data_IF_970291745958
#
_entry.id   IF_970291745958
#
_cell.length_a   1.000
_cell.length_b   1.000
_cell.length_c   1.000
_cell.angle_alpha   90.00
_cell.angle_beta   90.00
_cell.angle_gamma   90.00
#
_symmetry.space_group_name_H-M   'P 1'
#
loop_
_entity.id
_entity.type
_entity.pdbx_description
1 polymer ?
#
# COMPACT_ATOMS: atom_id res chain seq x y z
N UNK A 1 -17.25 16.31 14.90
CA UNK A 1 -16.07 15.52 14.88
C UNK A 1 -15.84 14.75 13.53
N UNK A 2 -15.03 15.28 12.36
CA UNK A 2 -15.14 14.46 10.91
C UNK A 2 -13.96 13.94 11.21
N UNK A 3 -14.17 12.33 11.61
CA UNK A 3 -12.36 11.94 11.41
C UNK A 3 -12.49 12.10 9.78
N UNK A 4 -10.97 11.93 9.40
CA UNK A 4 -10.15 11.99 7.94
C UNK A 4 -10.14 10.86 7.76
N UNK A 5 -10.77 10.49 6.52
CA UNK A 5 -10.42 9.35 6.06
C UNK A 5 -9.83 9.34 4.81
N UNK A 6 -8.39 8.67 4.74
CA UNK A 6 -7.14 8.97 3.55
C UNK A 6 -7.27 7.39 2.91
N UNK A 7 -7.44 7.43 2.12
CA UNK A 7 -7.27 6.14 1.10
C UNK A 7 -6.37 6.17 -0.09
N UNK A 8 -5.74 5.32 -0.56
CA UNK A 8 -4.18 5.10 -0.90
C UNK A 8 -4.79 3.69 -1.45
N UNK A 9 -4.52 3.71 -2.84
CA UNK A 9 -4.83 3.06 -3.91
C UNK A 9 -3.90 2.20 -4.96
N UNK A 10 -3.51 1.14 -4.43
CA UNK A 10 -2.06 0.47 -5.36
C UNK A 10 -0.58 0.37 -4.20
N UNK A 11 -0.58 -0.95 -3.99
CA UNK A 11 0.42 -1.10 -3.18
C UNK A 11 1.90 -1.53 -3.81
N UNK A 12 2.20 -0.40 -4.67
CA UNK A 12 3.80 -0.82 -5.32
C UNK A 12 4.96 0.71 -4.36
N UNK A 13 5.49 0.71 -4.80
CA UNK A 13 6.54 1.59 -4.26
C UNK A 13 5.81 3.22 -4.00
N UNK A 14 5.64 3.62 -4.65
CA UNK A 14 4.96 4.89 -4.51
C UNK A 14 3.50 5.00 -3.44
N UNK A 15 2.94 3.72 -3.14
CA UNK A 15 1.25 3.37 -2.03
C UNK A 15 1.87 3.13 -1.02
N UNK A 16 3.20 2.62 -1.25
CA UNK A 16 4.11 2.17 0.16
C UNK A 16 4.45 3.06 0.63
N UNK A 17 5.09 3.79 0.18
CA UNK A 17 6.02 4.83 0.67
C UNK A 17 4.54 6.39 1.07
N UNK A 18 4.29 6.44 0.72
CA UNK A 18 3.02 7.28 0.59
C UNK A 18 2.30 6.92 2.15
N UNK A 19 1.66 6.02 1.83
CA UNK A 19 1.19 5.43 2.61
C UNK A 19 2.24 5.40 4.80
N UNK A 20 3.43 5.07 4.58
CA UNK A 20 4.19 4.67 5.28
C UNK A 20 4.13 6.37 6.04
N UNK A 21 4.65 7.13 4.78
CA UNK A 21 4.85 8.98 5.61
C UNK A 21 3.27 9.01 5.71
N UNK A 22 2.51 9.23 5.36
CA UNK A 22 0.67 9.47 6.29
C UNK A 22 0.54 8.71 7.23
N UNK A 23 1.24 7.48 7.67
CA UNK A 23 1.60 6.86 9.33
C UNK A 23 2.19 7.46 9.84
N UNK A 24 3.00 8.37 9.31
CA UNK A 24 4.22 8.91 10.44
C UNK A 24 3.31 10.25 10.66
N UNK A 25 3.32 11.29 9.66
CA UNK A 25 2.58 12.48 9.96
C UNK A 25 1.15 12.25 10.55
N UNK A 26 0.35 11.17 10.74
CA UNK A 26 -1.14 10.85 11.61
C UNK A 26 -0.77 10.48 12.81
N UNK A 27 0.56 10.08 13.30
CA UNK A 27 0.99 9.26 14.43
C UNK A 27 0.26 9.60 15.88
N UNK A 28 0.02 10.57 15.94
CA UNK A 28 -0.50 10.99 17.02
C UNK A 28 -2.05 11.71 17.16
N UNK A 29 -2.79 11.53 15.78
CA UNK A 29 -3.95 11.88 15.48
C UNK A 29 -4.86 10.30 15.43
N UNK A 30 -5.63 10.32 16.66
CA UNK A 30 -6.46 9.00 16.29
C UNK A 30 -7.60 9.26 15.72
N UNK A 31 -8.25 10.16 15.34
CA UNK A 31 -9.01 10.87 14.40
C UNK A 31 -8.97 10.25 13.10
N UNK A 32 -7.53 9.70 12.01
CA UNK A 32 -7.21 9.86 11.30
C UNK A 32 -7.04 8.23 10.59
N UNK A 33 -7.63 7.89 9.75
CA UNK A 33 -8.47 6.28 9.33
C UNK A 33 -7.39 6.36 8.36
N UNK A 34 -6.48 5.63 8.24
CA UNK A 34 -5.78 5.65 6.69
C UNK A 34 -5.68 4.06 6.15
N UNK A 35 -6.09 3.92 5.00
CA UNK A 35 -6.79 2.66 4.00
C UNK A 35 -5.66 2.50 2.87
N UNK A 36 -4.93 1.43 3.05
CA UNK A 36 -4.82 1.06 1.70
C UNK A 36 -5.25 -0.19 1.16
N UNK A 37 -5.57 -0.30 -0.51
CA UNK A 37 -5.93 -0.93 -1.14
C UNK A 37 -5.27 -1.49 -2.33
N UNK A 38 -4.71 -2.68 -2.35
CA UNK A 38 -4.07 -3.27 -3.66
C UNK A 38 -4.46 -4.49 -4.10
N UNK A 39 -4.07 -5.08 -5.32
CA UNK A 39 -4.47 -6.28 -5.77
C UNK A 39 -3.80 -7.13 -5.01
N UNK A 40 -2.35 -6.67 -4.59
CA UNK A 40 -1.39 -7.92 -3.87
C UNK A 40 -1.27 -7.48 -2.47
N UNK A 41 -0.98 -8.23 -0.94
CA UNK A 41 -0.69 -8.14 -0.17
C UNK A 41 0.51 -8.30 -0.02
N UNK A 42 1.52 -7.93 -0.97
CA UNK A 42 3.25 -7.32 -1.03
C UNK A 42 3.49 -6.58 -1.58
N UNK A 43 4.69 -6.06 -1.51
CA UNK A 43 5.24 -5.17 -2.08
C UNK A 43 6.53 -5.80 -3.32
N UNK A 44 6.51 -5.79 -4.94
CA UNK A 44 7.64 -6.78 -5.45
C UNK A 44 8.64 -5.42 -6.00
N UNK A 45 10.01 -5.97 -5.46
CA UNK A 45 10.88 -5.45 -6.11
C UNK A 45 11.51 -5.40 -7.13
N UNK A 46 10.12 -5.18 -8.47
CA UNK A 46 10.53 -5.20 -9.62
C UNK A 46 12.04 -4.36 -10.25
N UNK A 47 12.76 -4.12 -9.76
CA UNK A 47 14.20 -4.16 -10.24
C UNK A 47 15.14 -5.27 -10.28
N UNK A 48 14.71 -5.82 -9.32
CA UNK A 48 15.45 -7.73 -9.34
C UNK A 48 15.37 -8.86 -9.65
N UNK A 49 13.68 -8.26 -10.98
CA UNK A 49 12.96 -9.58 -11.93
C UNK A 49 13.71 -9.51 -12.87
N UNK A 50 15.16 -9.57 -13.63
CA UNK A 50 16.07 -9.77 -13.99
C UNK A 50 17.12 -11.07 -13.64
N UNK A 51 17.17 -10.44 -12.15
CA UNK A 51 18.46 -11.45 -11.57
C UNK A 51 17.08 -12.97 -11.25
N UNK A 52 15.91 -12.66 -11.31
CA UNK A 52 15.20 -14.06 -10.81
C UNK A 52 15.00 -15.08 -11.97
N UNK A 53 14.57 -14.48 -13.22
CA UNK A 53 14.26 -14.73 -14.36
C UNK A 53 15.35 -15.46 -14.64
N UNK A 54 16.42 -14.80 -14.21
CA UNK A 54 18.28 -15.64 -14.36
C UNK A 54 18.62 -17.04 -13.62
N UNK A 55 17.51 -17.08 -12.84
CA UNK A 55 17.82 -17.72 -11.52
C UNK A 55 18.37 -17.48 -10.33
N UNK A 56 19.26 -16.36 -10.95
CA UNK A 56 20.49 -15.97 -9.55
C UNK A 56 19.50 -15.37 -8.11
N UNK A 57 18.61 -15.35 -7.98
CA UNK A 57 17.94 -14.77 -7.04
C UNK A 57 16.39 -15.49 -7.20
N UNK A 58 15.77 -16.22 -5.46
CA UNK A 58 14.40 -16.79 -5.68
C UNK A 58 13.51 -15.61 -5.36
N UNK A 59 12.05 -15.78 -5.57
CA UNK A 59 11.20 -14.47 -5.96
C UNK A 59 10.77 -14.33 -4.18
N UNK A 60 10.93 -15.19 -3.50
CA UNK A 60 11.01 -14.73 -2.00
C UNK A 60 11.78 -13.94 -1.65
N UNK A 61 13.02 -13.66 -2.14
CA UNK A 61 13.86 -12.59 -1.77
C UNK A 61 13.59 -11.47 -2.60
N UNK A 62 12.50 -10.86 -3.38
CA UNK A 62 12.22 -10.23 -3.59
C UNK A 62 10.67 -9.03 -3.28
N UNK A 63 9.79 -10.28 -3.06
CA UNK A 63 8.77 -9.76 -2.28
C UNK A 63 8.80 -9.08 -0.85
N UNK A 64 7.93 -8.14 -0.18
CA UNK A 64 8.05 -7.67 1.13
C UNK A 64 6.57 -7.38 1.07
N UNK A 65 5.76 -8.04 2.25
CA UNK A 65 4.33 -8.55 2.99
C UNK A 65 4.09 -7.00 3.40
N UNK A 66 3.43 -6.39 2.69
CA UNK A 66 2.39 -4.99 2.58
C UNK A 66 2.37 -4.63 4.37
N UNK A 67 1.66 -5.83 5.23
CA UNK A 67 1.66 -5.63 6.97
C UNK A 67 2.88 -5.19 7.34
N UNK A 68 4.28 -5.61 7.15
CA UNK A 68 5.53 -5.52 7.59
C UNK A 68 5.86 -4.00 7.38
N UNK A 69 5.20 -3.43 6.19
CA UNK A 69 5.69 -2.08 5.76
C UNK A 69 4.77 -1.33 6.30
N UNK A 70 3.42 -1.12 6.15
CA UNK A 70 2.26 -0.58 6.66
C UNK A 70 1.71 -1.04 7.79
N UNK A 71 2.21 -0.54 8.85
CA UNK A 71 1.71 -0.96 10.69
C UNK A 71 0.45 -0.64 10.73
N UNK A 72 0.18 0.39 10.53
CA UNK A 72 -1.09 0.74 10.81
C UNK A 72 -2.49 1.69 10.01
N UNK A 73 -1.93 1.40 8.85
CA UNK A 73 -3.28 1.44 7.72
C UNK A 73 -3.76 -0.08 7.41
N UNK A 74 -4.86 0.29 7.69
CA UNK A 74 -5.82 -0.78 7.39
C UNK A 74 -5.67 -1.50 5.90
N UNK A 75 -5.74 -2.91 5.56
CA UNK A 75 -5.15 -3.49 4.28
C UNK A 75 -6.69 -3.82 3.49
N UNK A 76 -6.78 -3.40 2.43
CA UNK A 76 -7.70 -4.46 2.07
C UNK A 76 -7.32 -4.56 1.14
N UNK A 77 -7.30 -6.23 0.36
CA UNK A 77 -6.68 -6.85 -1.03
C UNK A 77 -7.93 -7.22 -1.81
N UNK A 78 -7.64 -6.34 -3.08
CA UNK A 78 -8.70 -5.89 -3.78
C UNK A 78 -8.39 -4.58 -5.41
N UNK A 79 -9.12 -5.35 -6.29
CA UNK A 79 -8.59 -4.47 -7.31
C UNK A 79 -9.82 -2.89 -7.53
N UNK A 80 -9.43 -1.93 -7.72
CA UNK A 80 -10.04 -1.25 -7.87
C UNK A 80 -10.67 -0.86 -9.49
N UNK A 81 -11.91 -0.58 -9.48
CA UNK A 81 -12.35 -0.79 -10.62
C UNK A 81 -13.30 0.42 -10.98
N UNK A 82 -13.82 1.10 -10.52
CA UNK A 82 -13.83 2.71 -10.34
C UNK A 82 -13.38 3.71 -9.16
N UNK A 83 -13.65 4.82 -9.93
CA UNK A 83 -13.31 5.82 -9.20
C UNK A 83 -14.21 7.54 -9.20
N UNK A 84 -15.27 7.23 -8.14
CA UNK A 84 -15.91 8.70 -8.09
C UNK A 84 -15.03 9.84 -7.28
N UNK A 85 -14.14 11.08 -7.83
CA UNK A 85 -13.78 11.94 -7.02
C UNK A 85 -15.07 12.80 -6.74
N UNK A 86 -15.76 13.32 -6.87
CA UNK A 86 -16.88 13.98 -6.25
C UNK A 86 -18.07 13.88 -5.31
N UNK A 87 -18.31 12.53 -5.21
CA UNK A 87 -19.04 11.42 -4.18
C UNK A 87 -17.99 11.20 -3.54
N UNK A 88 -16.25 11.09 -4.08
CA UNK A 88 -15.58 10.59 -2.93
C UNK A 88 -15.70 8.56 -2.43
N UNK A 89 -15.96 8.31 -3.63
CA UNK A 89 -16.05 6.80 -3.92
C UNK A 89 -15.58 6.05 -4.63
N UNK A 90 -15.41 4.75 -4.28
CA UNK A 90 -14.37 3.97 -5.17
C UNK A 90 -14.61 2.46 -4.84
#
# INVERSE_FOLDING_TARGET
MTNKRILVLGGGFAGVDCTRALESHFKRDKEAEITLVSEDNFLLFTPMLPQVASGMIETRHIVMPTRQLCKKARFYEGKVKNIDPYGKRV
#
